data_IF_147342486273
#
_entry.id   IF_147342486273
#
_cell.length_a   1.000
_cell.length_b   1.000
_cell.length_c   1.000
_cell.angle_alpha   90.00
_cell.angle_beta   90.00
_cell.angle_gamma   90.00
#
_symmetry.space_group_name_H-M   'P 1'
#
loop_
_entity.id
_entity.type
_entity.pdbx_description
1 polymer ?
#
# COMPACT_ATOMS: atom_id res chain seq x y z
N UNK A 1 18.08 16.51 -10.92
CA UNK A 1 16.55 17.47 -10.81
C UNK A 1 16.58 17.05 -12.33
N UNK A 2 16.89 17.52 -13.42
CA UNK A 2 16.48 17.67 -14.65
C UNK A 2 15.68 16.25 -15.46
N UNK A 3 17.06 15.50 -15.28
CA UNK A 3 16.37 13.75 -15.35
C UNK A 3 14.99 13.26 -14.76
N UNK A 4 14.68 13.85 -13.96
CA UNK A 4 13.63 13.58 -12.88
C UNK A 4 12.41 13.84 -13.40
N UNK A 5 12.56 15.06 -13.77
CA UNK A 5 11.27 15.79 -14.39
C UNK A 5 11.30 15.59 -15.83
N UNK A 6 12.30 15.31 -16.40
CA UNK A 6 12.10 14.30 -18.07
C UNK A 6 11.73 12.84 -18.26
N UNK A 7 11.76 12.06 -16.71
CA UNK A 7 10.91 10.88 -16.60
C UNK A 7 9.59 10.85 -16.57
N UNK A 8 9.03 12.14 -15.90
CA UNK A 8 7.96 11.96 -15.37
C UNK A 8 7.24 12.72 -16.31
N UNK A 9 7.76 13.65 -17.27
CA UNK A 9 6.63 14.50 -18.41
C UNK A 9 6.53 13.16 -19.83
N UNK A 10 7.77 12.11 -19.29
CA UNK A 10 7.53 11.15 -20.81
C UNK A 10 7.01 9.88 -20.33
N UNK A 11 6.55 9.76 -19.55
CA UNK A 11 5.29 8.81 -18.55
C UNK A 11 4.35 8.80 -19.47
N UNK A 12 3.62 9.61 -19.95
CA UNK A 12 2.27 9.76 -20.76
C UNK A 12 3.03 9.04 -22.03
N UNK A 13 4.08 9.45 -22.71
CA UNK A 13 4.92 8.79 -24.02
C UNK A 13 4.59 7.09 -24.21
N UNK A 14 5.22 6.64 -23.47
CA UNK A 14 5.46 4.99 -23.41
C UNK A 14 4.58 4.61 -22.59
N UNK A 15 3.66 3.75 -23.92
CA UNK A 15 2.84 2.71 -23.37
C UNK A 15 2.89 1.50 -23.65
N UNK A 16 2.33 0.39 -22.67
CA UNK A 16 2.66 -0.97 -23.56
C UNK A 16 1.38 -1.27 -23.88
N UNK A 17 0.29 -0.69 -24.65
CA UNK A 17 -1.31 -0.34 -25.13
C UNK A 17 -2.06 -1.37 -23.76
N UNK A 18 -2.09 -1.37 -22.63
CA UNK A 18 -2.82 -1.92 -21.88
C UNK A 18 -2.72 -0.86 -20.78
N UNK A 19 -3.96 -0.01 -20.66
CA UNK A 19 -4.37 0.42 -19.61
C UNK A 19 -3.63 0.13 -17.76
N UNK A 20 -3.81 -0.91 -17.62
CA UNK A 20 -3.88 -1.75 -16.62
C UNK A 20 -2.05 -1.53 -16.57
N UNK A 21 -1.27 -1.86 -17.12
CA UNK A 21 0.13 -2.12 -16.95
C UNK A 21 0.54 -0.59 -16.95
N UNK A 22 -0.02 0.22 -17.78
CA UNK A 22 0.18 1.55 -17.79
C UNK A 22 0.31 2.41 -16.36
N UNK A 23 -0.65 2.20 -15.69
CA UNK A 23 -1.31 2.51 -14.80
C UNK A 23 -0.32 2.12 -13.57
N UNK A 24 -0.28 0.85 -13.51
CA UNK A 24 0.80 0.34 -12.23
C UNK A 24 2.50 0.45 -12.74
N UNK A 25 2.63 0.73 -13.88
CA UNK A 25 4.19 1.14 -14.23
C UNK A 25 3.96 2.64 -14.15
N UNK A 26 3.36 3.70 -13.86
CA UNK A 26 3.50 4.85 -13.69
C UNK A 26 3.45 5.08 -12.30
N UNK A 27 2.89 4.29 -11.34
CA UNK A 27 2.66 4.40 -10.09
C UNK A 27 4.08 3.88 -9.59
N UNK A 28 4.82 3.14 -10.06
CA UNK A 28 5.73 2.27 -9.64
C UNK A 28 7.26 3.02 -9.92
N UNK A 29 6.82 3.79 -11.18
CA UNK A 29 8.13 4.94 -11.61
C UNK A 29 8.12 6.34 -10.14
N UNK A 30 7.16 6.57 -10.24
CA UNK A 30 6.38 7.80 -9.66
C UNK A 30 7.20 7.40 -7.97
N UNK A 31 7.08 6.16 -7.49
CA UNK A 31 7.39 5.64 -6.05
C UNK A 31 8.92 5.73 -6.22
N UNK A 32 9.00 5.03 -7.52
CA UNK A 32 10.74 5.01 -7.51
C UNK A 32 11.27 6.19 -7.66
N UNK A 33 10.67 7.19 -8.32
CA UNK A 33 11.19 8.72 -8.06
C UNK A 33 11.23 9.18 -6.86
N UNK A 34 10.13 9.06 -6.36
CA UNK A 34 10.00 9.79 -4.77
C UNK A 34 11.28 9.54 -4.14
N UNK A 35 11.52 8.10 -4.11
CA UNK A 35 12.44 7.57 -3.39
C UNK A 35 13.89 8.28 -3.44
N UNK A 36 14.38 8.01 -4.96
CA UNK A 36 15.19 9.26 -5.03
C UNK A 36 15.74 10.74 -5.03
N UNK A 37 14.38 11.31 -4.95
CA UNK A 37 14.27 12.31 -4.42
C UNK A 37 14.38 12.29 -2.90
N UNK A 38 13.77 11.37 -1.80
CA UNK A 38 13.91 11.28 -0.50
C UNK A 38 15.59 10.83 -0.06
N UNK A 39 15.90 10.36 -0.91
CA UNK A 39 17.05 9.57 -0.72
C UNK A 39 18.72 10.55 -1.40
N UNK A 40 18.60 11.12 -2.28
CA UNK A 40 19.79 11.87 -3.00
C UNK A 40 19.70 12.82 -3.16
N UNK A 41 18.64 13.59 -2.72
CA UNK A 41 18.40 14.86 -3.30
C UNK A 41 18.23 15.60 -1.95
N UNK A 42 16.91 15.11 -1.01
CA UNK A 42 16.85 16.05 0.52
C UNK A 42 17.82 15.66 1.54
N UNK A 43 17.97 14.59 1.38
CA UNK A 43 19.58 13.90 2.44
C UNK A 43 20.80 13.63 1.59
N UNK A 44 21.84 13.71 2.21
CA UNK A 44 23.04 12.76 2.34
C UNK A 44 22.77 11.86 3.15
N UNK A 45 22.52 10.56 2.03
CA UNK A 45 21.71 9.35 2.56
C UNK A 45 23.23 8.48 3.33
N UNK A 46 24.73 8.91 2.99
CA UNK A 46 25.66 8.07 3.76
C UNK A 46 25.99 8.99 4.98
N UNK A 47 25.53 10.17 5.10
CA UNK A 47 24.90 10.94 7.24
C UNK A 47 24.08 10.43 7.35
N UNK A 48 22.90 10.54 6.83
CA UNK A 48 21.73 10.60 7.50
C UNK A 48 21.36 9.05 7.53
N UNK A 49 21.70 8.08 6.98
CA UNK A 49 20.72 6.50 7.25
C UNK A 49 22.04 5.42 7.77
N UNK A 50 21.99 5.46 8.44
CA UNK A 50 22.99 4.19 8.94
C UNK A 50 21.69 2.78 9.76
N UNK A 51 22.35 1.48 9.28
CA UNK A 51 22.15 0.00 9.43
C UNK A 51 22.45 -0.06 11.08
N UNK A 52 21.46 -0.86 11.86
CA UNK A 52 21.70 -1.19 13.15
C UNK A 52 22.60 -2.11 12.99
N UNK A 53 23.65 -2.41 13.39
CA UNK A 53 24.83 -3.63 13.98
C UNK A 53 23.85 -4.66 14.93
N UNK A 54 24.51 -5.46 14.95
CA UNK A 54 24.53 -6.70 15.65
C UNK A 54 24.58 -6.70 16.95
N UNK A 55 25.31 -5.86 17.65
CA UNK A 55 25.52 -5.54 18.92
C UNK A 55 24.36 -4.35 19.61
N UNK A 56 23.87 -3.90 18.60
CA UNK A 56 22.45 -2.82 18.41
C UNK A 56 23.17 -1.17 18.72
N UNK A 57 24.77 -1.06 18.40
CA UNK A 57 24.75 0.30 17.58
C UNK A 57 24.48 0.64 16.48
N UNK A 58 24.46 1.74 15.63
CA UNK A 58 24.62 2.08 14.32
C UNK A 58 25.82 2.26 13.56
N UNK A 59 25.77 1.84 11.92
CA UNK A 59 26.77 2.06 11.60
C UNK A 59 27.41 3.56 11.57
N UNK A 60 28.35 4.18 11.74
CA UNK A 60 28.77 5.63 11.29
C UNK A 60 29.36 6.21 9.32
N UNK A 61 29.36 7.06 9.38
CA UNK A 61 29.33 7.71 8.27
C UNK A 61 30.74 7.06 7.94
N UNK A 62 32.10 7.65 8.82
CA UNK A 62 33.55 6.22 8.58
C UNK A 62 33.21 5.00 8.16
N UNK A 63 32.41 4.11 8.67
CA UNK A 63 32.09 2.91 8.53
C UNK A 63 31.54 2.61 7.07
N UNK A 64 30.56 3.62 6.44
CA UNK A 64 30.12 3.84 4.99
C UNK A 64 31.20 4.41 4.03
N UNK A 65 31.98 4.83 4.33
CA UNK A 65 33.16 5.33 3.25
C UNK A 65 34.14 4.68 3.49
N UNK A 66 34.40 3.82 4.45
CA UNK A 66 35.25 2.63 4.54
C UNK A 66 34.78 1.35 3.37
N UNK A 67 33.54 1.24 2.95
CA UNK A 67 32.90 0.62 2.23
C UNK A 67 33.81 0.24 1.07
N UNK A 68 33.91 -1.12 0.00
CA UNK A 68 34.35 -1.54 -0.97
C UNK A 68 32.97 -0.94 -1.84
N UNK A 69 33.23 -0.96 -3.14
CA UNK A 69 32.09 -0.60 -4.12
C UNK A 69 31.39 -1.51 -4.35
N UNK A 70 31.22 -2.67 -4.02
CA UNK A 70 30.42 -3.91 -3.95
C UNK A 70 29.83 -3.84 -2.95
N UNK A 71 30.26 -3.80 -1.35
CA UNK A 71 29.50 -3.14 -0.01
C UNK A 71 28.38 -2.30 -0.35
N UNK A 72 29.00 -0.84 -0.72
CA UNK A 72 28.85 0.24 -1.57
C UNK A 72 27.52 -0.12 -1.92
N UNK A 73 27.41 -1.19 -3.08
CA UNK A 73 26.36 -0.74 -3.72
C UNK A 73 25.15 -1.70 -3.14
N UNK A 74 25.62 -3.13 -2.59
CA UNK A 74 24.41 -3.52 -1.46
C UNK A 74 24.00 -2.68 -0.34
N UNK A 75 24.68 -2.04 0.05
CA UNK A 75 24.05 -1.18 1.05
C UNK A 75 22.45 -0.01 0.55
N UNK A 76 23.54 0.45 -0.31
CA UNK A 76 22.46 1.18 -1.68
C UNK A 76 21.22 0.86 -2.12
N UNK A 77 21.06 -0.94 -2.46
CA UNK A 77 20.16 -1.36 -2.72
C UNK A 77 19.23 -2.06 -1.95
N UNK A 78 20.02 -2.33 -0.40
CA UNK A 78 19.58 -2.16 1.14
C UNK A 78 18.42 -0.99 1.11
N UNK A 79 19.16 0.02 1.11
CA UNK A 79 18.43 1.26 1.29
C UNK A 79 17.28 1.56 0.46
N UNK A 80 17.36 1.76 -0.89
CA UNK A 80 16.67 1.25 -1.56
C UNK A 80 15.49 0.53 -1.66
N UNK A 81 15.48 -0.94 -1.55
CA UNK A 81 14.40 -1.55 -1.61
C UNK A 81 13.80 -1.92 0.20
N UNK A 82 14.70 -0.90 0.93
CA UNK A 82 13.91 -1.28 2.14
C UNK A 82 12.68 -0.13 2.54
N UNK A 83 10.96 -0.44 2.87
CA UNK A 83 10.07 0.51 2.75
C UNK A 83 9.94 0.96 4.52
N UNK A 84 10.01 -0.17 5.14
CA UNK A 84 9.75 0.41 7.28
C UNK A 84 10.94 0.20 7.54
N UNK A 85 11.62 0.93 6.68
CA UNK A 85 13.50 0.94 7.78
C UNK A 85 13.88 -0.20 8.41
N UNK A 86 13.42 -1.28 8.27
CA UNK A 86 14.05 -2.79 9.35
C UNK A 86 15.46 -2.67 9.24
N UNK A 87 16.26 -2.59 9.80
CA UNK A 87 17.32 -2.65 10.70
C UNK A 87 17.82 -1.22 10.06
N UNK A 88 17.44 0.10 10.05
CA UNK A 88 17.90 0.66 9.74
C UNK A 88 17.32 1.80 11.08
N UNK A 89 18.30 3.35 10.94
CA UNK A 89 18.08 4.44 12.14
C UNK A 89 16.63 5.14 11.91
N UNK A 90 16.03 4.60 10.87
CA UNK A 90 14.56 5.30 10.41
C UNK A 90 13.32 4.57 10.19
N UNK A 91 13.47 3.14 11.75
CA UNK A 91 12.79 2.23 11.24
C UNK A 91 11.03 2.66 12.11
N UNK A 92 10.30 2.32 11.20
CA UNK A 92 9.07 2.58 11.90
C UNK A 92 8.53 2.46 12.66
N UNK A 93 7.76 3.15 13.53
CA UNK A 93 7.46 2.71 15.37
C UNK A 93 6.24 1.65 15.11
N UNK A 94 5.82 0.73 15.95
CA UNK A 94 4.96 -0.42 16.10
C UNK A 94 5.00 -1.26 15.08
N UNK A 95 6.29 -1.54 14.36
CA UNK A 95 6.13 -2.73 13.73
C UNK A 95 6.22 -4.14 14.03
N UNK A 96 5.56 -4.85 14.12
CA UNK A 96 6.27 -5.92 15.21
C UNK A 96 6.96 -6.50 14.71
N UNK A 97 7.50 -7.32 16.07
CA UNK A 97 8.95 -7.91 16.30
C UNK A 97 9.24 -9.47 15.57
N UNK A 98 9.67 -9.26 15.14
CA UNK A 98 9.71 -11.60 14.86
C UNK A 98 11.00 -12.19 16.07
N UNK A 99 10.03 -13.02 16.69
CA UNK A 99 11.04 -13.37 18.01
C UNK A 99 12.20 -14.16 17.05
N UNK A 100 12.93 -13.82 18.04
CA UNK A 100 14.78 -14.24 17.36
C UNK A 100 15.11 -15.62 17.79
N UNK A 101 14.43 -16.55 18.71
CA UNK A 101 14.24 -17.86 18.48
C UNK A 101 13.84 -18.41 17.13
N UNK A 102 13.15 -17.94 16.53
CA UNK A 102 12.39 -18.60 15.35
C UNK A 102 13.47 -19.00 14.41
N UNK A 103 13.57 -20.93 14.38
CA UNK A 103 14.42 -20.96 13.18
C UNK A 103 14.26 -20.17 11.75
N UNK A 104 14.75 -20.46 10.60
CA UNK A 104 14.62 -19.94 9.69
C UNK A 104 14.24 -21.10 8.67
N UNK A 105 14.29 -22.15 8.98
CA UNK A 105 12.84 -23.22 8.30
C UNK A 105 11.55 -23.45 8.40
N UNK A 106 11.62 -22.92 9.96
CA UNK A 106 10.24 -23.02 10.47
C UNK A 106 9.37 -21.32 9.55
N UNK A 107 10.31 -20.61 9.73
CA UNK A 107 9.64 -18.99 9.32
C UNK A 107 9.30 -19.23 7.80
N UNK A 108 10.29 -19.59 7.10
CA UNK A 108 9.96 -20.21 5.82
C UNK A 108 8.85 -21.03 5.29
N UNK A 109 8.47 -21.71 6.26
CA UNK A 109 7.31 -22.79 5.84
C UNK A 109 6.64 -21.67 6.37
N UNK A 110 6.25 -21.41 7.40
CA UNK A 110 4.82 -20.03 7.95
C UNK A 110 4.97 -18.68 6.84
N UNK A 111 6.16 -18.85 6.06
CA UNK A 111 5.50 -17.88 5.02
C UNK A 111 5.26 -18.29 4.13
N UNK A 112 5.60 -19.47 3.47
CA UNK A 112 4.93 -20.18 2.44
C UNK A 112 3.36 -20.61 2.51
N UNK A 113 3.39 -20.99 3.58
CA UNK A 113 1.63 -21.49 4.07
C UNK A 113 0.38 -20.13 3.73
N UNK A 114 1.55 -19.01 4.39
CA UNK A 114 0.75 -17.94 4.21
C UNK A 114 0.85 -17.74 2.91
N UNK A 115 1.52 -17.46 2.41
CA UNK A 115 1.19 -17.28 0.33
C UNK A 115 0.69 -18.09 -0.35
N UNK A 116 0.48 -19.09 0.22
CA UNK A 116 -0.33 -20.41 0.20
C UNK A 116 -2.20 -20.06 0.15
N UNK A 117 -2.21 -19.62 1.34
CA UNK A 117 -3.53 -18.95 1.60
C UNK A 117 -3.70 -17.91 0.44
N UNK A 118 -3.06 -16.99 0.61
CA UNK A 118 -3.55 -15.62 0.24
C UNK A 118 -3.59 -16.28 -1.66
N UNK A 119 -2.54 -16.96 -2.28
CA UNK A 119 -2.89 -17.59 -3.56
C UNK A 119 -4.62 -18.55 -3.49
N UNK A 120 -5.02 -19.03 -2.69
CA UNK A 120 -6.01 -19.75 -2.52
C UNK A 120 -7.29 -18.85 -2.76
N UNK A 121 -7.05 -17.96 -1.70
CA UNK A 121 -8.10 -16.45 -1.88
C UNK A 121 -8.40 -15.96 -3.04
N UNK A 122 -7.00 -15.50 -3.70
CA UNK A 122 -7.03 -14.18 -5.05
C UNK A 122 -7.59 -15.63 -6.24
N UNK A 123 -7.20 -16.75 -6.51
CA UNK A 123 -7.60 -17.57 -7.18
C UNK A 123 -9.50 -17.80 -7.18
N UNK A 124 -9.95 -18.45 -5.80
CA UNK A 124 -11.40 -17.90 -5.58
C UNK A 124 -12.05 -16.75 -5.61
N UNK A 125 -11.24 -15.60 -5.44
CA UNK A 125 -11.63 -14.43 -5.93
C UNK A 125 -12.20 -14.40 -7.13
N UNK A 126 -10.95 -14.34 -7.83
CA UNK A 126 -10.79 -13.74 -9.45
C UNK A 126 -11.95 -14.81 -10.39
N UNK A 127 -12.26 -15.99 -9.57
CA UNK A 127 -13.27 -17.45 -10.54
C UNK A 127 -14.35 -16.66 -9.77
N UNK A 128 -14.58 -16.32 -8.56
CA UNK A 128 -15.87 -15.75 -8.19
C UNK A 128 -16.31 -14.52 -8.78
N UNK A 129 -15.89 -12.93 -9.06
CA UNK A 129 -16.04 -12.08 -9.44
C UNK A 129 -16.33 -11.69 -11.17
N UNK A 130 -15.28 -12.90 -11.96
CA UNK A 130 -15.80 -13.31 -12.64
C UNK A 130 -16.92 -14.18 -13.62
N UNK A 131 -17.69 -14.38 -12.26
CA UNK A 131 -19.11 -15.42 -12.19
C UNK A 131 -20.38 -14.74 -12.04
N UNK A 132 -19.87 -13.06 -11.16
CA UNK A 132 -20.78 -11.96 -11.21
C UNK A 132 -21.12 -11.34 -12.18
N UNK A 133 -22.54 -10.54 -11.53
CA UNK A 133 -22.54 -9.42 -12.60
C UNK A 133 -21.38 -8.22 -13.07
N UNK A 134 -20.25 -8.13 -12.53
CA UNK A 134 -19.24 -7.41 -12.92
C UNK A 134 -18.48 -8.54 -13.81
N UNK A 135 -18.47 -9.74 -13.94
CA UNK A 135 -18.07 -10.39 -14.96
C UNK A 135 -18.39 -11.30 -16.07
N UNK A 136 -19.72 -11.28 -16.00
CA UNK A 136 -20.78 -12.02 -16.95
C UNK A 136 -20.85 -10.56 -18.31
N UNK A 137 -20.08 -11.33 -19.58
CA UNK A 137 -20.02 -10.46 -20.29
C UNK A 137 -20.99 -9.61 -21.32
N UNK A 138 -21.86 -9.57 -20.87
CA UNK A 138 -22.90 -8.55 -21.50
C UNK A 138 -23.26 -7.52 -21.01
N UNK A 139 -22.85 -6.50 -19.95
CA UNK A 139 -22.36 -5.20 -20.30
C UNK A 139 -21.44 -4.80 -19.54
N UNK A 140 -20.66 -4.32 -19.50
CA UNK A 140 -19.10 -3.42 -18.96
C UNK A 140 -20.25 -2.53 -17.88
N UNK A 141 -19.76 -2.66 -16.44
CA UNK A 141 -19.83 -2.46 -15.52
C UNK A 141 -19.41 -0.96 -15.29
N UNK A 142 -19.12 -0.07 -16.95
CA UNK A 142 -18.42 1.12 -16.98
C UNK A 142 -18.58 2.27 -15.36
N UNK A 143 -19.65 1.92 -15.03
CA UNK A 143 -19.91 2.49 -13.52
C UNK A 143 -20.81 1.93 -12.34
N UNK A 144 -19.73 1.21 -11.15
CA UNK A 144 -20.34 1.03 -10.20
C UNK A 144 -21.42 1.49 -9.65
N UNK A 145 -21.52 3.45 -9.84
CA UNK A 145 -22.57 4.06 -8.97
C UNK A 145 -23.96 3.88 -9.80
N UNK A 146 -24.06 2.78 -10.48
CA UNK A 146 -25.08 2.75 -11.49
C UNK A 146 -25.95 1.00 -10.75
N UNK A 147 -25.60 0.52 -9.81
CA UNK A 147 -25.66 -0.83 -9.56
C UNK A 147 -26.39 -0.45 -7.84
N UNK A 148 -26.96 -1.37 -7.32
CA UNK A 148 -27.01 -1.21 -5.67
C UNK A 148 -26.67 -1.06 -4.87
N UNK A 149 -26.29 0.27 -3.83
CA UNK A 149 -25.53 0.61 -3.32
C UNK A 149 -25.09 -0.47 -2.39
N UNK A 150 -25.75 -1.93 -2.07
CA UNK A 150 -24.86 -2.59 -1.06
C UNK A 150 -23.99 -3.36 -1.63
N UNK A 151 -23.98 -3.79 -3.15
CA UNK A 151 -23.17 -4.45 -4.09
C UNK A 151 -22.52 -3.05 -4.68
N UNK A 152 -22.26 -1.92 -4.43
CA UNK A 152 -21.16 -1.32 -4.68
C UNK A 152 -20.06 -1.46 -3.56
N UNK A 153 -21.16 -1.37 -2.31
CA UNK A 153 -19.82 -1.93 -1.01
C UNK A 153 -19.45 -2.96 -0.68
N UNK A 154 -20.39 -3.66 -1.32
CA UNK A 154 -19.56 -4.91 -1.11
C UNK A 154 -18.04 -5.11 -2.31
N UNK A 155 -18.67 -4.51 -3.21
CA UNK A 155 -17.40 -4.38 -4.58
C UNK A 155 -16.27 -4.05 -3.60
N UNK A 156 -16.60 -2.80 -3.08
CA UNK A 156 -15.67 -1.80 -2.75
C UNK A 156 -14.91 -2.56 -1.46
N UNK A 157 -15.19 -3.05 -0.52
CA UNK A 157 -14.62 -4.01 0.21
C UNK A 157 -13.90 -5.32 -0.53
N UNK A 158 -14.40 -5.94 -1.32
CA UNK A 158 -13.73 -6.86 -2.45
C UNK A 158 -12.41 -6.21 -2.51
N UNK A 159 -12.66 -5.51 -3.55
CA UNK A 159 -11.62 -5.15 -3.85
C UNK A 159 -10.49 -4.46 -3.00
N UNK A 160 -10.59 -4.01 -1.57
CA UNK A 160 -9.88 -3.49 -1.32
C UNK A 160 -9.30 -4.70 -0.21
N UNK A 161 -9.85 -5.98 0.18
CA UNK A 161 -9.33 -7.21 0.65
C UNK A 161 -8.55 -7.22 -0.24
N UNK A 162 -8.24 -7.71 -1.99
CA UNK A 162 -7.93 -8.68 -2.82
C UNK A 162 -7.10 -7.38 -3.14
N UNK A 163 -6.81 -6.61 -3.15
CA UNK A 163 -5.48 -5.43 -3.09
C UNK A 163 -4.89 -5.53 -1.97
N UNK A 164 -5.25 -6.00 -0.80
CA UNK A 164 -4.55 -6.17 0.93
C UNK A 164 -3.86 -7.88 0.62
N UNK A 165 -4.55 -8.82 -0.14
CA UNK A 165 -4.02 -10.22 0.06
C UNK A 165 -2.72 -10.01 -1.00
N UNK A 166 -3.41 -9.45 -2.08
CA UNK A 166 -2.27 -9.31 -3.55
C UNK A 166 -0.69 -8.54 -3.01
N UNK A 167 -0.71 -8.21 -2.09
CA UNK A 167 0.64 -7.44 -1.61
C UNK A 167 1.10 -8.25 -0.43
N UNK A 168 -0.25 -8.84 0.48
CA UNK A 168 0.72 -9.93 1.23
C UNK A 168 1.50 -11.19 0.67
N UNK A 169 0.87 -11.37 -0.56
CA UNK A 169 1.58 -12.48 -1.53
C UNK A 169 2.74 -12.39 -1.94
N UNK A 170 2.76 -11.34 -2.29
CA UNK A 170 4.20 -10.76 -3.34
C UNK A 170 5.59 -10.61 -1.89
N UNK A 171 5.20 -10.19 -0.79
CA UNK A 171 5.49 -10.33 0.59
C UNK A 171 6.07 -11.14 1.11
N UNK A 172 5.34 -12.28 1.04
CA UNK A 172 5.80 -13.80 1.79
C UNK A 172 6.05 -14.53 1.09
N UNK A 173 6.02 -14.15 -0.16
CA UNK A 173 6.81 -14.90 -1.43
C UNK A 173 8.42 -14.65 -0.97
N UNK A 174 8.28 -12.82 -1.31
CA UNK A 174 9.47 -12.21 -0.98
C UNK A 174 10.45 -12.35 0.24
N UNK A 175 9.76 -12.75 1.58
CA UNK A 175 10.35 -13.17 3.07
C UNK A 175 10.80 -14.27 2.82
N UNK A 176 10.19 -15.37 2.32
CA UNK A 176 10.46 -16.88 1.82
C UNK A 176 11.81 -17.26 1.28
N UNK A 177 11.49 -16.17 -0.22
CA UNK A 177 12.92 -16.73 -0.51
C UNK A 177 14.19 -16.42 -0.48
N UNK A 178 13.96 -14.77 0.26
CA UNK A 178 15.37 -14.01 1.24
C UNK A 178 15.67 -14.86 2.38
N UNK A 179 14.93 -15.31 2.85
CA UNK A 179 15.10 -15.77 4.14
C UNK A 179 15.29 -17.40 4.07
N UNK A 180 15.12 -18.04 3.09
CA UNK A 180 15.43 -19.55 2.57
C UNK A 180 16.54 -19.56 1.66
N UNK A 181 16.96 -18.41 1.12
CA UNK A 181 18.67 -18.53 0.22
C UNK A 181 19.49 -18.04 1.06
N UNK A 182 19.70 -17.67 2.05
CA UNK A 182 20.94 -17.41 2.72
C UNK A 182 20.96 -15.62 3.24
N UNK A 183 20.10 -14.97 2.45
CA UNK A 183 20.61 -13.54 2.36
C UNK A 183 20.11 -12.58 3.69
N UNK A 184 18.98 -13.43 3.99
CA UNK A 184 18.17 -12.40 5.56
C UNK A 184 17.76 -13.43 6.56
N UNK A 185 17.58 -13.05 7.90
CA UNK A 185 17.42 -13.25 8.61
C UNK A 185 16.33 -13.16 8.98
N UNK A 186 15.05 -14.30 9.45
CA UNK A 186 13.90 -13.75 9.81
C UNK A 186 13.56 -12.29 10.65
N UNK A 187 14.26 -11.63 11.43
CA UNK A 187 13.64 -10.39 12.21
C UNK A 187 13.56 -9.43 11.08
N UNK A 188 14.31 -10.05 10.01
CA UNK A 188 14.97 -8.54 8.62
C UNK A 188 13.01 -8.64 8.00
N UNK A 189 12.28 -9.25 7.90
CA UNK A 189 10.67 -9.63 7.33
C UNK A 189 9.68 -9.62 8.39
N UNK A 190 9.48 -8.42 9.09
CA UNK A 190 8.33 -8.55 10.30
C UNK A 190 7.39 -8.84 9.15
N UNK A 191 5.98 -9.30 9.92
CA UNK A 191 4.57 -9.34 8.85
C UNK A 191 3.82 -7.67 8.91
N UNK A 192 2.92 -7.65 7.55
CA UNK A 192 3.26 -6.34 6.90
C UNK A 192 1.82 -5.51 8.13
N UNK A 193 0.98 -6.80 8.03
CA UNK A 193 -0.27 -7.15 8.72
C UNK A 193 0.03 -6.86 10.09
N UNK A 194 -0.36 -5.94 11.15
CA UNK A 194 0.03 -6.26 12.43
C UNK A 194 -1.47 -7.59 12.57
N UNK A 195 -1.58 -7.59 14.49
CA UNK A 195 -2.69 -9.25 14.60
C UNK A 195 -4.15 -7.50 14.58
N UNK A 196 -5.04 -8.55 13.76
CA UNK A 196 -6.66 -7.93 14.07
C UNK A 196 -6.88 -7.56 14.79
N UNK A 197 -7.23 -9.16 15.78
CA UNK A 197 -7.60 -8.91 17.03
C UNK A 197 -7.06 -8.24 18.22
N UNK A 198 -6.26 -8.02 18.35
CA UNK A 198 -5.60 -7.41 19.43
C UNK A 198 -5.01 -5.78 19.32
N UNK A 199 -5.18 -5.56 18.02
CA UNK A 199 -4.69 -4.18 17.58
C UNK A 199 -5.49 -4.24 16.11
N UNK A 200 -6.87 -4.23 16.33
CA UNK A 200 -7.84 -3.65 14.66
C UNK A 200 -7.71 -2.04 14.25
N UNK A 201 -6.91 -1.51 14.93
CA UNK A 201 -6.93 0.13 14.50
C UNK A 201 -5.04 0.31 13.45
N UNK A 202 -4.57 -0.73 13.17
CA UNK A 202 -3.06 -1.15 12.98
C UNK A 202 -2.92 -1.86 11.47
N UNK A 203 -4.38 -2.26 11.17
CA UNK A 203 -4.64 -2.78 9.71
C UNK A 203 -4.78 -1.19 9.06
N UNK A 204 -5.09 -0.02 9.36
CA UNK A 204 -5.40 1.34 8.86
C UNK A 204 -3.84 1.96 8.78
N UNK A 205 -3.22 1.30 9.24
CA UNK A 205 -1.91 2.16 9.46
C UNK A 205 -0.83 1.55 8.09
N UNK A 206 -0.80 2.50 7.15
CA UNK A 206 -0.48 2.22 6.28
C UNK A 206 1.22 3.02 6.54
N UNK A 207 1.78 1.49 6.67
CA UNK A 207 3.53 2.07 7.41
C UNK A 207 4.54 1.66 6.14
N UNK A 208 3.81 0.91 4.98
CA UNK A 208 4.70 1.17 3.69
C UNK A 208 5.58 2.11 3.11
N UNK A 209 4.43 3.61 3.14
CA UNK A 209 4.90 4.66 2.48
C UNK A 209 4.84 5.62 4.03
N UNK A 210 5.09 5.67 5.10
CA UNK A 210 5.12 6.55 5.75
C UNK A 210 6.65 7.12 5.77
N UNK A 211 7.13 6.82 5.51
CA UNK A 211 8.84 7.12 5.29
C UNK A 211 8.50 8.15 4.01
N UNK A 212 8.10 8.22 3.47
CA UNK A 212 7.79 8.89 2.63
C UNK A 212 6.83 10.12 2.62
N UNK A 213 5.66 9.88 3.45
CA UNK A 213 4.94 11.01 4.15
C UNK A 213 5.83 11.82 4.64
N UNK A 214 6.80 11.35 5.61
CA UNK A 214 7.19 11.93 7.14
C UNK A 214 8.08 13.02 6.08
N UNK A 215 9.09 12.63 5.21
CA UNK A 215 9.92 13.37 4.75
C UNK A 215 9.16 14.00 3.61
N UNK A 216 8.16 14.40 2.74
CA UNK A 216 7.56 15.38 2.05
C UNK A 216 6.93 16.13 3.54
N UNK A 217 6.54 15.80 4.59
CA UNK A 217 5.85 16.97 5.37
C UNK A 217 6.43 17.69 6.35
N UNK A 218 8.09 17.16 6.77
CA UNK A 218 8.86 17.68 7.25
C UNK A 218 9.56 18.83 6.25
N UNK A 219 9.43 18.77 4.94
CA UNK A 219 9.54 19.97 4.16
C UNK A 219 8.64 20.75 4.06
N UNK A 220 7.35 20.34 3.76
CA UNK A 220 6.30 21.31 3.65
C UNK A 220 6.07 22.19 4.80
N UNK A 221 6.22 21.92 6.22
CA UNK A 221 6.41 21.99 7.10
C UNK A 221 7.24 23.72 7.27
N UNK A 222 8.35 22.99 6.96
CA UNK A 222 9.61 24.01 6.71
C UNK A 222 9.05 25.14 6.07
N UNK A 223 8.79 24.83 4.86
CA UNK A 223 8.23 25.60 3.54
C UNK A 223 7.37 26.80 4.43
N UNK A 224 6.25 26.10 4.76
CA UNK A 224 5.24 27.07 5.67
C UNK A 224 5.11 27.77 6.79
N UNK A 225 6.47 27.60 7.66
CA UNK A 225 7.18 27.73 8.76
C UNK A 225 6.15 27.11 9.90
N UNK A 226 5.40 26.22 9.86
CA UNK A 226 4.74 25.91 10.90
C UNK A 226 5.26 24.79 12.05
N UNK A 227 4.85 25.33 13.07
CA UNK A 227 5.50 24.49 13.92
C UNK A 227 5.21 23.19 14.93
N UNK A 228 5.90 22.49 14.62
CA UNK A 228 5.26 21.22 15.19
C UNK A 228 4.69 21.13 16.40
N UNK A 229 3.85 20.07 16.65
CA UNK A 229 2.95 19.57 17.41
C UNK A 229 1.88 20.68 18.09
N UNK A 230 1.47 21.38 17.00
CA UNK A 230 0.26 22.42 16.62
C UNK A 230 -0.48 21.48 15.92
N UNK A 231 -1.80 21.93 16.43
CA UNK A 231 -2.97 21.34 15.85
C UNK A 231 -3.58 21.79 14.29
N UNK A 232 -2.44 23.47 13.57
CA UNK A 232 -2.23 23.56 12.33
C UNK A 232 -1.05 22.21 11.59
N UNK A 233 0.08 22.13 12.41
CA UNK A 233 0.88 21.06 11.78
C UNK A 233 0.25 19.31 11.61
N UNK A 234 -0.80 19.06 12.82
CA UNK A 234 -0.98 17.86 12.46
C UNK A 234 -1.88 17.58 11.18
N UNK A 235 -3.04 18.59 11.05
CA UNK A 235 -4.04 18.49 10.19
C UNK A 235 -3.14 18.68 9.00
N UNK A 236 -2.46 19.65 8.49
CA UNK A 236 -1.23 19.76 7.19
C UNK A 236 -0.66 18.74 7.20
N UNK A 237 -0.02 18.06 8.22
CA UNK A 237 0.71 16.42 7.58
C UNK A 237 -0.12 15.63 7.10
N UNK A 238 -1.68 15.45 7.91
CA UNK A 238 -2.30 14.38 7.70
C UNK A 238 -3.26 14.88 6.29
N UNK A 239 -3.44 15.78 5.86
CA UNK A 239 -3.79 16.20 4.58
C UNK A 239 -2.95 16.25 3.24
N UNK A 240 -1.57 16.43 3.57
CA UNK A 240 -0.68 16.43 2.81
C UNK A 240 -0.38 14.72 2.49
N UNK A 241 -0.33 13.77 3.72
CA UNK A 241 0.21 12.32 3.84
C UNK A 241 -1.02 11.77 2.41
N UNK A 242 -1.92 12.59 2.56
CA UNK A 242 -3.66 11.73 1.74
C UNK A 242 -3.08 12.55 0.34
N UNK A 243 -2.78 13.48 -0.14
CA UNK A 243 -2.55 14.29 -1.12
C UNK A 243 -1.57 13.82 -1.93
N UNK A 244 -0.72 13.62 -1.25
CA UNK A 244 0.88 13.10 -2.15
C UNK A 244 0.38 11.40 -2.49
N UNK A 245 -0.67 10.44 -1.62
CA UNK A 245 -1.19 9.34 -2.06
C UNK A 245 -1.95 9.79 -2.92
N UNK A 246 -2.93 10.55 -3.57
CA UNK A 246 -3.91 11.00 -4.27
C UNK A 246 -2.80 11.27 -5.90
N UNK A 247 -1.74 12.38 -5.74
CA UNK A 247 -0.77 12.56 -6.58
C UNK A 247 -0.18 11.37 -6.99
N UNK A 248 0.16 10.41 -6.69
CA UNK A 248 1.25 9.02 -6.94
C UNK A 248 -0.01 8.56 -7.83
N UNK A 249 -1.31 8.07 -7.23
CA UNK A 249 -2.50 7.30 -8.21
C UNK A 249 -2.85 8.33 -9.27
N UNK A 250 -2.81 9.53 -9.44
CA UNK A 250 -3.30 10.49 -9.95
C UNK A 250 -2.36 10.37 -11.33
N UNK A 251 -0.76 9.83 -11.34
CA UNK A 251 0.04 10.28 -12.03
C UNK A 251 -0.09 8.46 -12.73
N UNK A 252 -0.23 7.79 -12.14
CA UNK A 252 -0.87 6.80 -13.02
C UNK A 252 -1.86 6.89 -13.68
N UNK A 253 -3.18 7.41 -13.66
CA UNK A 253 -4.76 7.95 -14.40
C UNK A 253 -4.17 8.71 -15.54
N UNK A 254 -3.04 9.21 -15.44
CA UNK A 254 -2.77 10.16 -16.68
C UNK A 254 -2.63 9.29 -17.93
N UNK A 255 -2.06 8.02 -17.90
CA UNK A 255 -2.63 7.03 -19.13
C UNK A 255 -3.67 6.55 -19.23
N UNK A 256 -4.73 6.81 -18.42
CA UNK A 256 -6.28 5.96 -18.77
C UNK A 256 -6.74 7.21 -19.08
N UNK A 257 -6.50 8.07 -20.10
CA UNK A 257 -7.18 9.64 -20.67
C UNK A 257 -9.15 8.88 -20.85
N UNK A 258 -9.81 9.84 -20.72
CA UNK A 258 -11.38 10.06 -20.18
C UNK A 258 -11.87 8.62 -19.45
N UNK A 259 -11.46 8.47 -18.63
CA UNK A 259 -11.38 7.29 -17.57
C UNK A 259 -11.87 8.61 -16.31
N UNK A 260 -12.60 7.62 -15.30
CA UNK A 260 -13.16 8.55 -14.51
C UNK A 260 -12.40 8.13 -12.91
N UNK A 261 -11.59 7.38 -13.52
CA UNK A 261 -9.95 6.76 -12.19
C UNK A 261 -9.43 8.09 -12.21
N UNK A 262 -9.20 9.21 -12.58
CA UNK A 262 -8.40 10.08 -11.89
C UNK A 262 -8.96 10.74 -10.81
N UNK A 263 -9.99 11.11 -10.67
CA UNK A 263 -11.02 11.91 -10.08
C UNK A 263 -11.83 10.63 -8.72
N UNK A 264 -11.93 9.47 -9.50
CA UNK A 264 -12.30 8.70 -8.26
C UNK A 264 -11.05 8.17 -6.96
N UNK A 265 -9.73 8.28 -7.54
CA UNK A 265 -8.77 7.88 -6.54
C UNK A 265 -8.46 9.14 -5.65
N UNK A 266 -8.77 10.40 -6.53
CA UNK A 266 -8.43 11.56 -5.68
C UNK A 266 -9.54 12.01 -4.61
N UNK A 267 -11.00 11.55 -5.10
CA UNK A 267 -11.33 11.53 -4.09
C UNK A 267 -11.62 10.90 -2.72
N UNK A 268 -11.41 9.47 -3.15
CA UNK A 268 -11.03 8.22 -1.91
C UNK A 268 -9.96 8.68 -1.37
N UNK A 269 -8.77 9.53 -1.40
CA UNK A 269 -7.93 9.79 -0.95
C UNK A 269 -8.18 11.10 0.22
N UNK A 270 -8.86 11.90 -0.45
CA UNK A 270 -9.15 13.48 0.03
C UNK A 270 -10.38 13.15 0.93
N UNK A 271 -11.07 12.49 0.70
CA UNK A 271 -12.32 11.63 1.93
C UNK A 271 -11.97 11.60 3.14
N UNK A 272 -10.47 10.86 3.48
CA UNK A 272 -10.04 9.80 4.57
C UNK A 272 -9.92 11.25 5.58
N UNK A 273 -9.07 12.43 5.63
CA UNK A 273 -8.58 13.25 6.32
C UNK A 273 -9.69 14.36 6.83
N UNK A 274 -10.51 14.34 5.80
CA UNK A 274 -11.89 15.40 6.16
C UNK A 274 -12.63 14.05 7.33
N UNK A 275 -12.78 12.87 6.98
CA UNK A 275 -13.29 12.12 7.92
C UNK A 275 -12.71 12.03 9.24
N UNK A 276 -11.31 11.69 8.98
CA UNK A 276 -10.47 11.46 10.46
C UNK A 276 -10.56 12.65 11.32
N UNK A 277 -10.68 14.38 10.87
CA UNK A 277 -11.04 15.50 10.92
C UNK A 277 -12.34 15.62 11.97
N UNK A 278 -12.78 15.38 11.63
CA UNK A 278 -14.40 14.88 11.75
C UNK A 278 -14.62 14.41 12.86
N UNK A 279 -13.95 12.76 12.85
CA UNK A 279 -13.89 12.25 14.06
C UNK A 279 -12.64 12.79 15.32
N UNK A 280 -11.95 13.12 15.18
CA UNK A 280 -10.91 14.25 16.11
C UNK A 280 -12.07 15.03 16.82
N UNK A 281 -12.85 16.01 16.22
CA UNK A 281 -13.87 16.70 16.98
C UNK A 281 -15.05 16.03 17.86
N UNK A 282 -15.31 14.72 17.16
CA UNK A 282 -16.36 14.43 17.82
C UNK A 282 -15.87 13.67 19.29
N UNK A 283 -15.16 12.95 18.68
CA UNK A 283 -13.90 12.65 20.22
C UNK A 283 -13.50 13.64 21.10
N UNK A 284 -13.16 15.03 20.39
CA UNK A 284 -12.86 16.25 21.46
C UNK A 284 -14.46 16.84 22.23
N UNK A 285 -15.48 16.68 21.42
CA UNK A 285 -16.72 16.77 21.97
C UNK A 285 -17.21 16.10 22.65
N UNK A 286 -16.80 14.88 22.99
CA UNK A 286 -17.43 13.89 23.78
C UNK A 286 -16.52 13.76 24.84
N UNK A 287 -15.30 13.66 24.97
CA UNK A 287 -14.61 14.04 25.91
C UNK A 287 -14.88 15.51 27.14
N UNK A 288 -14.87 16.40 26.53
CA UNK A 288 -15.50 17.62 27.15
C UNK A 288 -16.42 17.76 27.80
N UNK A 289 -17.52 16.34 27.35
CA UNK A 289 -18.62 16.16 27.99
C UNK A 289 -18.58 14.75 28.75
N UNK A 290 -17.14 14.67 29.26
CA UNK A 290 -16.50 13.74 30.57
C UNK A 290 -17.52 12.32 29.63
N UNK A 291 -17.53 12.03 28.73
CA UNK A 291 -17.91 10.94 28.18
C UNK A 291 -16.60 9.30 28.36
N UNK A 292 -17.00 8.33 28.93
CA UNK A 292 -16.20 7.69 29.31
C UNK A 292 -15.55 6.58 28.25
N UNK A 293 -14.53 6.16 27.73
CA UNK A 293 -14.04 5.61 27.19
C UNK A 293 -14.59 4.23 27.42
N UNK A 294 -16.31 3.14 26.82
CA UNK A 294 -16.44 2.07 27.12
C UNK A 294 -16.43 1.36 25.61
N UNK A 295 -17.16 -0.04 26.20
CA UNK A 295 -16.96 -1.05 25.23
C UNK A 295 -18.25 -0.08 24.37
N UNK A 296 -19.05 0.49 24.46
CA UNK A 296 -20.38 1.21 23.56
C UNK A 296 -19.64 2.47 22.36
N UNK A 297 -18.67 3.19 22.90
CA UNK A 297 -18.12 4.61 22.72
C UNK A 297 -17.28 3.93 21.70
N UNK A 298 -16.43 2.73 22.12
CA UNK A 298 -15.52 1.85 21.03
C UNK A 298 -16.32 1.21 19.64
N UNK A 299 -17.83 0.36 20.22
CA UNK A 299 -18.66 0.53 18.99
C UNK A 299 -18.55 1.52 18.13
N UNK A 300 -19.51 2.70 18.33
CA UNK A 300 -19.38 3.34 17.35
C UNK A 300 -18.15 4.05 16.92
N UNK A 301 -17.11 4.52 17.33
CA UNK A 301 -16.09 4.41 16.70
C UNK A 301 -15.90 3.53 15.62
N UNK A 302 -16.00 1.61 15.56
CA UNK A 302 -16.11 0.96 14.67
C UNK A 302 -16.98 1.44 13.45
N UNK A 303 -17.94 1.54 14.14
CA UNK A 303 -19.25 1.94 13.20
C UNK A 303 -19.03 3.12 12.18
N UNK A 304 -18.88 3.89 12.58
CA UNK A 304 -18.29 5.10 11.79
C UNK A 304 -17.31 4.98 10.77
N UNK A 305 -16.37 4.34 11.10
CA UNK A 305 -15.24 3.73 10.68
C UNK A 305 -15.47 3.00 9.40
N UNK A 306 -16.34 1.86 9.65
CA UNK A 306 -17.26 0.98 8.68
C UNK A 306 -17.71 1.68 7.54
N UNK A 307 -18.85 2.80 8.36
CA UNK A 307 -19.48 3.31 7.18
C UNK A 307 -18.99 4.25 6.47
N UNK A 308 -17.71 5.19 7.05
CA UNK A 308 -16.63 5.64 6.58
C UNK A 308 -16.08 5.27 5.04
N UNK A 309 -15.38 4.34 5.42
CA UNK A 309 -14.80 3.19 4.63
C UNK A 309 -15.66 2.45 3.41
N UNK A 310 -16.85 2.17 3.98
CA UNK A 310 -17.74 1.51 2.98
C UNK A 310 -18.06 2.24 1.88
N UNK A 311 -18.40 4.02 2.40
CA UNK A 311 -18.30 5.16 1.22
C UNK A 311 -17.82 5.02 0.64
N UNK A 312 -16.28 5.23 1.15
CA UNK A 312 -15.17 5.74 0.48
C UNK A 312 -14.41 4.62 -0.96
N UNK A 313 -14.63 3.25 0.01
CA UNK A 313 -13.76 2.41 -1.04
C UNK A 313 -14.69 2.16 -2.16
N UNK A 314 -15.48 2.94 -2.51
CA UNK A 314 -16.61 2.16 -3.25
C UNK A 314 -15.85 3.05 -4.67
N UNK A 315 -15.41 4.80 -4.49
CA UNK A 315 -14.71 5.62 -5.52
C UNK A 315 -13.13 4.94 -5.72
N UNK A 316 -12.73 3.83 -4.64
CA UNK A 316 -11.34 2.91 -5.25
C UNK A 316 -11.79 1.69 -5.84
N UNK A 317 -12.92 1.34 -5.21
CA UNK A 317 -13.28 0.22 -6.63
C UNK A 317 -13.69 0.60 -7.94
N UNK A 318 -14.47 1.75 -8.36
CA UNK A 318 -14.66 2.08 -9.19
C UNK A 318 -13.23 3.08 -10.29
N UNK A 319 -11.95 3.06 -9.76
CA UNK A 319 -10.94 3.13 -9.89
C UNK A 319 -10.28 1.98 -10.50
N UNK A 320 -10.38 1.23 -9.83
CA UNK A 320 -9.50 0.18 -9.99
C UNK A 320 -10.37 -0.61 -11.12
N UNK A 321 -11.62 -0.54 -11.59
CA UNK A 321 -12.19 -1.14 -12.64
C UNK A 321 -12.14 -0.45 -13.72
N UNK A 322 -11.49 1.03 -13.75
CA UNK A 322 -11.98 1.88 -14.92
C UNK A 322 -10.31 2.13 -14.66
N UNK A 323 -9.39 1.19 -14.36
CA UNK A 323 -7.83 0.94 -14.75
C UNK A 323 -7.58 -0.56 -15.57
N UNK A 324 -8.87 -1.25 -15.83
CA UNK A 324 -8.52 -2.43 -16.49
C UNK A 324 -8.72 -3.23 -15.36
N UNK A 325 -7.85 -2.73 -14.08
CA UNK A 325 -7.44 -4.10 -13.05
C UNK A 325 -8.50 -5.12 -12.65
N UNK A 326 -9.67 -4.62 -12.78
CA UNK A 326 -10.71 -5.52 -12.17
C UNK A 326 -10.43 -7.01 -12.94
N UNK A 327 -10.45 -7.00 -14.54
CA UNK A 327 -10.32 -7.97 -15.66
C UNK A 327 -9.03 -8.66 -15.50
N UNK A 328 -8.23 -7.55 -14.96
CA UNK A 328 -6.86 -8.38 -15.37
C UNK A 328 -6.53 -9.46 -13.70
N UNK A 329 -6.03 -10.77 -14.27
CA UNK A 329 -5.79 -11.65 -13.48
C UNK A 329 -4.55 -12.24 -13.21
N UNK A 330 -4.00 -11.74 -12.39
CA UNK A 330 -2.84 -12.27 -11.19
C UNK A 330 -2.12 -13.47 -12.36
N UNK A 331 -1.04 -12.79 -12.59
CA UNK A 331 -0.01 -13.98 -13.35
C UNK A 331 -0.05 -15.23 -12.82
N UNK A 332 0.16 -15.64 -11.42
CA UNK A 332 -0.08 -16.53 -11.25
C UNK A 332 -1.34 -17.89 -10.86
N UNK A 333 -2.23 -16.33 -10.80
CA UNK A 333 -3.72 -17.28 -10.87
C UNK A 333 -3.66 -17.52 -12.01
N UNK A 334 -3.71 -16.46 -13.15
CA UNK A 334 -3.84 -17.31 -14.74
C UNK A 334 -3.50 -18.39 -15.24
N UNK A 335 -2.03 -18.25 -14.80
CA UNK A 335 -1.16 -19.44 -14.67
C UNK A 335 -1.53 -21.12 -14.31
N UNK A 336 -2.43 -20.80 -12.63
CA UNK A 336 -1.69 -22.14 -12.11
C UNK A 336 -3.29 -22.47 -11.32
N UNK A 337 -4.32 -21.02 -11.99
CA UNK A 337 -5.58 -21.50 -11.10
C UNK A 337 -6.32 -22.55 -10.89
N UNK A 338 -6.32 -23.26 -9.89
CA UNK A 338 -7.19 -24.20 -9.34
C UNK A 338 -8.71 -24.12 -9.36
N UNK A 339 -9.29 -22.80 -9.66
CA UNK A 339 -10.94 -23.19 -9.27
C UNK A 339 -11.22 -23.06 -10.76
N UNK A 340 -10.43 -22.76 -11.80
CA UNK A 340 -10.81 -22.97 -13.39
C UNK A 340 -10.63 -24.36 -13.41
N UNK A 341 -9.67 -25.11 -12.73
CA UNK A 341 -8.83 -26.45 -13.14
C UNK A 341 -10.63 -27.40 -12.64
N UNK A 342 -11.32 -26.87 -11.05
CA UNK A 342 -12.21 -27.72 -10.77
C UNK A 342 -13.62 -27.67 -11.23
N UNK A 343 -14.17 -26.20 -11.96
CA UNK A 343 -14.94 -25.63 -12.13
C UNK A 343 -14.93 -25.73 -13.56
N UNK A 344 -14.15 -25.18 -14.42
CA UNK A 344 -14.04 -24.47 -15.58
C UNK A 344 -13.82 -23.27 -15.61
N UNK A 345 -12.86 -22.31 -16.40
CA UNK A 345 -12.47 -21.01 -16.96
C UNK A 345 -14.07 -20.95 -17.31
N UNK A 346 -14.74 -19.91 -16.72
CA UNK A 346 -16.29 -19.32 -16.58
C UNK A 346 -16.14 -18.96 -18.14
N UNK A 347 -15.81 -19.46 -19.30
CA UNK A 347 -16.70 -18.66 -20.35
C UNK A 347 -17.42 -19.99 -20.98
N UNK A 348 -18.75 -19.15 -21.26
CA UNK A 348 -19.32 -20.37 -22.25
C UNK A 348 -18.70 -20.29 -23.21
N UNK A 349 -18.46 -20.97 -23.94
CA UNK A 349 -18.54 -21.34 -25.50
C UNK A 349 -19.30 -20.54 -26.15
N UNK A 350 -19.42 -19.69 -26.67
CA UNK A 350 -20.28 -19.63 -27.70
C UNK A 350 -19.38 -20.18 -29.28
N UNK A 351 -19.89 -21.65 -28.90
CA UNK A 351 -19.62 -22.27 -30.30
C UNK A 351 -20.41 -21.62 -31.55
N UNK A 352 -20.00 -21.24 -33.00
CA UNK A 352 -20.88 -20.44 -33.93
C UNK A 352 -22.12 -20.99 -34.20
#
# INVERSE_FOLDING_TARGET
MSAILCILANLRIHTAGRPEEDYLNAINICLILIRCIDFEILHNAEQTFCREKSDGTFETADDIEKMTLWQKFQWSVSLFTTMRGIGWNWRVKNVDKVPKHLSRSRFVLEQIARASYCFLYMDVHQWYIRWTVCGARTSTVSDIFTIPLWQQILLGWSSAFYSGITLGFSYYLGAAFAVGSGLYMPQSWPPIFGSFFEKGHTLLRHQFHRRIFESVNKCLLHLLRVKNGTLASRYLQLYNAFFVSALIHHAGALNCPYSSLGWCQVYFFMVQPVAIMFEDLVVYLGKRKDLKDTWKTRMVGYVWVICVLSYSLRYAAQGILAAGLGEVRHPVVDKYSIMDRLFGSGGMSCSP
#
